data_IF_214522162888
#
_entry.id   IF_214522162888
#
_cell.length_a   1.000
_cell.length_b   1.000
_cell.length_c   1.000
_cell.angle_alpha   90.00
_cell.angle_beta   90.00
_cell.angle_gamma   90.00
#
_symmetry.space_group_name_H-M   'P 1'
#
loop_
_entity.id
_entity.type
_entity.pdbx_description
1 polymer ?
#
# COMPACT_ATOMS: atom_id res chain seq x y z
N UNK A 1 -0.30 13.06 -4.31
CA UNK A 1 0.31 11.57 -3.11
C UNK A 1 -0.48 12.19 -1.66
N UNK A 2 -0.37 10.94 -0.92
CA UNK A 2 -1.35 10.94 0.38
C UNK A 2 -0.27 10.38 1.30
N UNK A 3 -0.90 10.70 2.39
CA UNK A 3 0.02 10.38 3.82
C UNK A 3 -0.68 10.30 5.13
N UNK A 4 -0.51 8.89 5.63
CA UNK A 4 -1.22 9.24 6.78
C UNK A 4 -0.75 9.99 8.22
N UNK A 5 -0.91 10.86 8.89
CA UNK A 5 -1.28 12.13 9.96
C UNK A 5 -0.32 11.49 10.78
N UNK A 6 -0.41 10.40 11.33
CA UNK A 6 0.13 9.63 12.46
C UNK A 6 1.87 9.10 12.74
N UNK A 7 2.13 8.81 11.09
CA UNK A 7 3.22 8.30 11.00
C UNK A 7 4.78 9.57 11.29
N UNK A 8 5.80 8.28 11.44
CA UNK A 8 6.63 9.24 11.65
C UNK A 8 8.08 8.50 11.01
N UNK A 9 8.33 9.09 9.46
CA UNK A 9 9.36 8.04 9.16
C UNK A 9 10.43 8.80 8.19
N UNK A 10 11.35 7.96 7.69
CA UNK A 10 12.45 9.16 6.90
C UNK A 10 12.36 8.21 5.32
N UNK A 11 12.20 8.92 4.50
CA UNK A 11 11.90 8.31 2.76
C UNK A 11 12.30 9.57 2.33
N UNK A 12 13.08 9.36 1.33
CA UNK A 12 13.47 9.90 -0.04
C UNK A 12 11.82 9.81 -1.17
N UNK A 13 11.36 11.33 -1.17
CA UNK A 13 9.71 11.78 -1.33
C UNK A 13 10.32 11.53 -3.07
N UNK A 14 11.51 12.02 -3.83
CA UNK A 14 11.80 11.85 -4.82
C UNK A 14 12.02 10.81 -5.48
N UNK A 15 11.87 9.74 -4.57
CA UNK A 15 12.28 8.58 -5.35
C UNK A 15 10.98 7.46 -5.50
N UNK A 16 10.16 7.54 -4.38
CA UNK A 16 9.19 7.26 -4.81
C UNK A 16 8.06 7.84 -5.69
N UNK A 17 8.21 8.79 -6.21
CA UNK A 17 7.40 9.46 -7.10
C UNK A 17 8.34 9.10 -8.33
N UNK A 18 9.62 8.94 -8.54
CA UNK A 18 10.27 8.61 -10.00
C UNK A 18 9.50 6.93 -10.02
N UNK A 19 9.73 6.40 -8.98
CA UNK A 19 9.38 4.76 -9.40
C UNK A 19 8.48 4.47 -9.50
N UNK A 20 6.91 5.72 -8.71
CA UNK A 20 5.40 5.68 -9.79
C UNK A 20 5.29 6.15 -11.22
N UNK A 21 5.79 6.93 -11.57
CA UNK A 21 6.06 7.43 -13.21
C UNK A 21 6.73 7.00 -13.83
N UNK A 22 7.97 5.30 -13.47
CA UNK A 22 8.30 4.84 -14.10
C UNK A 22 7.52 3.45 -14.34
N UNK A 23 7.06 3.10 -13.32
CA UNK A 23 6.13 1.81 -12.77
C UNK A 23 4.77 1.53 -13.74
N UNK A 24 4.52 2.92 -14.19
CA UNK A 24 3.17 3.52 -14.29
C UNK A 24 1.96 3.18 -13.85
N UNK A 25 1.98 2.48 -12.38
CA UNK A 25 1.29 1.88 -11.40
C UNK A 25 -0.02 3.00 -11.23
N UNK A 26 -1.07 2.83 -11.09
CA UNK A 26 -2.60 3.37 -10.57
C UNK A 26 -1.90 3.50 -8.71
N UNK A 27 -1.48 3.06 -8.51
CA UNK A 27 -0.98 2.85 -6.82
C UNK A 27 0.05 2.31 -6.54
N UNK A 28 1.58 3.33 -5.91
CA UNK A 28 2.61 2.99 -5.51
C UNK A 28 2.64 3.21 -4.13
N UNK A 29 2.73 2.23 -3.37
CA UNK A 29 3.16 2.43 -1.45
C UNK A 29 4.35 2.27 -1.06
N UNK A 30 4.87 2.91 -0.21
CA UNK A 30 5.95 2.60 0.56
C UNK A 30 5.93 1.59 1.76
N UNK A 31 6.88 0.46 1.21
CA UNK A 31 6.57 -0.52 2.15
C UNK A 31 8.01 0.07 3.49
N UNK A 32 7.42 -0.75 4.59
CA UNK A 32 8.39 -0.84 6.05
C UNK A 32 8.29 -2.38 5.89
N UNK A 33 10.02 -2.51 6.60
CA UNK A 33 10.36 -4.11 7.07
C UNK A 33 10.45 -3.72 8.82
N UNK A 34 9.25 -5.02 9.32
CA UNK A 34 9.16 -5.12 10.75
C UNK A 34 9.18 -6.29 11.20
N UNK A 35 9.64 -6.41 12.56
CA UNK A 35 9.45 -7.67 13.33
C UNK A 35 8.24 -8.21 13.57
N UNK A 36 7.48 -7.63 13.81
CA UNK A 36 6.19 -8.20 13.83
C UNK A 36 4.89 -7.12 13.09
N UNK A 37 4.42 -8.12 12.10
CA UNK A 37 3.30 -7.30 11.16
C UNK A 37 2.25 -7.40 11.86
N UNK A 38 1.71 -8.22 12.87
CA UNK A 38 0.53 -8.70 13.01
C UNK A 38 -0.73 -7.78 13.27
N UNK A 39 -0.26 -6.16 13.62
CA UNK A 39 -0.67 -5.09 14.06
C UNK A 39 -1.31 -4.08 12.49
N UNK A 40 -0.90 -4.20 11.26
CA UNK A 40 -0.81 -3.05 9.74
C UNK A 40 -1.11 -4.48 8.81
N UNK A 41 -1.20 -3.99 7.79
CA UNK A 41 -1.47 -4.28 6.38
C UNK A 41 -0.11 -4.97 6.00
N UNK A 42 -0.12 -6.29 5.76
CA UNK A 42 1.09 -6.58 5.12
C UNK A 42 1.17 -7.07 3.52
N UNK A 43 2.08 -6.57 2.97
CA UNK A 43 2.03 -6.48 1.47
C UNK A 43 2.94 -8.16 1.27
N UNK A 44 2.93 -8.51 0.32
CA UNK A 44 2.90 -9.78 -0.09
C UNK A 44 3.70 -9.30 -1.89
N UNK A 45 4.94 -9.34 -2.30
CA UNK A 45 5.33 -8.76 -3.14
C UNK A 45 5.61 -9.97 -4.02
N UNK A 46 4.70 -9.39 -5.83
CA UNK A 46 5.17 -10.53 -6.88
C UNK A 46 6.49 -9.81 -7.63
N UNK A 47 6.93 -10.26 -8.66
CA UNK A 47 8.04 -9.93 -9.83
C UNK A 47 8.10 -8.57 -9.66
N UNK A 48 9.13 -8.06 -9.62
CA UNK A 48 9.50 -6.56 -10.34
C UNK A 48 8.80 -5.51 -9.66
N UNK A 49 8.64 -6.00 -8.24
CA UNK A 49 8.37 -4.80 -7.16
C UNK A 49 6.21 -4.80 -7.45
N UNK A 50 6.02 -5.30 -8.01
CA UNK A 50 4.43 -5.35 -8.18
C UNK A 50 3.73 -6.01 -6.91
N UNK A 51 2.31 -5.29 -6.36
CA UNK A 51 1.90 -6.38 -5.20
C UNK A 51 1.27 -7.42 -5.58
N UNK A 52 1.45 -8.54 -4.80
CA UNK A 52 0.79 -9.96 -5.48
C UNK A 52 -0.33 -9.75 -4.14
N UNK A 53 -0.47 -9.60 -2.90
CA UNK A 53 -1.96 -9.84 -2.40
C UNK A 53 -1.24 -8.32 -1.08
N UNK A 54 -2.63 -8.02 -0.81
CA UNK A 54 -2.91 -6.72 0.70
C UNK A 54 -3.37 -8.11 1.51
N UNK A 55 -2.83 -8.01 2.81
CA UNK A 55 -3.65 -8.55 3.94
C UNK A 55 -3.23 -7.79 5.03
N UNK A 56 -4.59 -7.30 5.53
CA UNK A 56 -5.22 -6.42 6.80
C UNK A 56 -5.04 -6.97 8.11
N UNK A 57 -4.12 -7.08 9.04
CA UNK A 57 -4.00 -7.51 10.26
C UNK A 57 -4.02 -8.43 10.15
N UNK A 58 -2.91 -9.27 9.90
CA UNK A 58 -2.76 -10.81 9.68
C UNK A 58 -3.08 -11.73 10.92
N UNK A 59 -3.77 -12.89 11.35
CA UNK A 59 -3.46 -13.79 12.26
C UNK A 59 -1.71 -14.52 12.71
N UNK A 60 -1.62 -14.06 13.90
CA UNK A 60 -0.25 -14.76 14.24
C UNK A 60 0.46 -15.59 13.84
N UNK A 61 1.55 -15.70 12.94
CA UNK A 61 2.12 -16.58 12.15
C UNK A 61 1.58 -16.35 11.24
N UNK A 62 0.42 -15.76 10.18
CA UNK A 62 0.40 -16.28 8.85
C UNK A 62 0.33 -15.24 8.18
N UNK A 63 0.97 -14.20 8.67
CA UNK A 63 1.71 -13.67 7.57
C UNK A 63 2.75 -13.87 6.32
N UNK A 64 2.53 -13.76 5.28
CA UNK A 64 3.40 -14.24 4.80
C UNK A 64 4.88 -13.81 4.13
N UNK A 65 5.11 -12.25 4.86
CA UNK A 65 6.01 -11.55 4.43
C UNK A 65 6.28 -10.57 5.57
N UNK A 66 7.05 -9.95 6.09
CA UNK A 66 7.34 -8.77 6.87
C UNK A 66 7.33 -7.47 6.56
N UNK A 67 6.83 -7.37 5.57
CA UNK A 67 6.90 -6.43 4.65
C UNK A 67 5.58 -5.60 4.88
N UNK A 68 5.01 -4.42 5.82
CA UNK A 68 4.08 -3.53 6.33
C UNK A 68 3.63 -2.45 5.06
N UNK A 69 2.19 -1.95 4.91
CA UNK A 69 2.36 -0.73 4.38
C UNK A 69 2.57 0.72 5.51
N UNK A 70 3.49 1.25 4.79
CA UNK A 70 3.86 2.13 5.44
C UNK A 70 3.08 3.86 5.80
N UNK A 71 1.88 3.81 5.41
CA UNK A 71 0.90 4.77 4.88
C UNK A 71 1.10 5.57 4.29
N UNK A 72 2.09 5.61 3.19
CA UNK A 72 2.23 6.69 2.10
C UNK A 72 2.15 5.92 0.56
N UNK A 73 1.42 6.63 -0.07
CA UNK A 73 0.93 6.48 -1.07
C UNK A 73 1.37 7.59 -2.11
N UNK A 74 1.36 7.07 -3.75
CA UNK A 74 1.43 7.75 -4.62
C UNK A 74 0.47 7.27 -5.45
N UNK A 75 -0.99 7.98 -5.98
CA UNK A 75 -1.73 7.76 -6.53
C UNK A 75 -2.05 8.26 -7.57
N UNK A 76 -2.48 7.56 -8.55
CA UNK A 76 -3.15 8.32 -10.09
C UNK A 76 -4.38 8.75 -9.80
N UNK A 77 -4.87 10.22 -10.64
CA UNK A 77 -6.16 10.61 -10.42
C UNK A 77 -7.86 8.98 -10.56
N UNK A 78 -7.13 8.04 -11.53
CA UNK A 78 -8.12 7.52 -11.94
C UNK A 78 -8.48 5.89 -10.94
N UNK A 79 -7.27 6.46 -9.71
CA UNK A 79 -7.86 5.55 -8.70
C UNK A 79 -9.17 6.14 -7.95
N UNK A 80 -9.70 7.20 -8.18
CA UNK A 80 -11.13 7.61 -8.42
C UNK A 80 -12.57 7.32 -8.61
N UNK A 81 -12.10 6.55 -9.61
CA UNK A 81 -13.17 5.45 -10.41
C UNK A 81 -13.47 3.83 -9.45
N UNK A 82 -12.41 3.84 -8.27
CA UNK A 82 -12.44 2.54 -7.48
C UNK A 82 -13.61 3.17 -6.25
N UNK A 83 -13.75 4.30 -6.19
CA UNK A 83 -14.17 4.66 -5.44
C UNK A 83 -15.58 5.33 -4.86
N UNK A 84 -16.88 4.58 -4.74
CA UNK A 84 -18.09 4.79 -4.96
C UNK A 84 -18.62 6.19 -4.59
N UNK A 85 -19.56 6.75 -5.21
CA UNK A 85 -19.62 8.12 -4.42
C UNK A 85 -20.64 7.94 -3.44
N UNK A 86 -20.52 8.73 -2.35
CA UNK A 86 -20.86 9.06 -1.08
C UNK A 86 -20.73 7.84 -0.44
N UNK A 87 -19.53 7.07 -0.28
CA UNK A 87 -19.88 6.06 0.92
C UNK A 87 -18.35 5.94 1.30
N UNK A 88 -18.22 5.91 2.69
CA UNK A 88 -16.95 6.07 3.29
C UNK A 88 -16.26 4.54 2.63
N UNK A 89 -15.05 4.39 2.44
CA UNK A 89 -14.28 3.48 1.90
C UNK A 89 -12.72 3.63 2.70
N UNK A 90 -12.28 2.27 2.98
CA UNK A 90 -10.95 1.92 3.18
C UNK A 90 -10.08 1.43 2.12
N UNK A 91 -8.99 2.58 2.27
CA UNK A 91 -8.08 2.26 0.63
C UNK A 91 -7.64 0.60 1.25
N UNK A 92 -7.01 0.65 2.35
CA UNK A 92 -6.50 -0.61 2.72
C UNK A 92 -7.35 -1.92 2.36
N UNK A 93 -8.30 -2.06 2.86
CA UNK A 93 -9.50 -2.68 3.30
C UNK A 93 -10.06 -3.18 1.63
N UNK A 94 -10.51 -2.17 1.59
CA UNK A 94 -11.61 -1.85 -0.21
C UNK A 94 -10.90 -1.69 -1.40
N UNK A 95 -9.74 -1.15 -1.54
CA UNK A 95 -9.53 -0.55 -2.46
C UNK A 95 -8.23 -0.95 -3.28
N UNK A 96 -7.02 -1.05 -2.38
CA UNK A 96 -5.82 -2.25 -2.81
C UNK A 96 -6.01 -3.35 -2.84
N UNK A 97 -7.11 -4.16 -2.27
CA UNK A 97 -7.14 -5.19 -2.37
C UNK A 97 -7.91 -5.98 -3.78
N UNK A 98 -8.76 -4.75 -4.25
CA UNK A 98 -9.29 -4.87 -5.71
C UNK A 98 -8.45 -4.49 -6.43
N UNK A 99 -7.39 -3.78 -7.16
CA UNK A 99 -6.38 -3.22 -7.29
C UNK A 99 -5.95 -4.45 -8.07
N UNK A 100 -5.33 -5.62 -7.15
CA UNK A 100 -4.03 -6.91 -7.08
C UNK A 100 -4.88 -7.77 -7.96
N UNK A 101 -6.20 -7.90 -8.14
CA UNK A 101 -7.41 -8.85 -8.57
C UNK A 101 -6.76 -8.91 -9.90
#
# INVERSE_FOLDING_TARGET
MVLNGDIFVELDYAEILDTHKKSKALATIALCKVEDPTRYGVVELAEKGRVKRFIEKPAKGTAPTNLINAGIYVLSPEIFSYIPKRKHVSMEREIFPKLVE
#
